data_IF_625115414673
#
_entry.id   IF_625115414673
#
_cell.length_a   1.000
_cell.length_b   1.000
_cell.length_c   1.000
_cell.angle_alpha   90.00
_cell.angle_beta   90.00
_cell.angle_gamma   90.00
#
_symmetry.space_group_name_H-M   'P 1'
#
loop_
_entity.id
_entity.type
_entity.pdbx_description
1 polymer ?
#
# COMPACT_ATOMS: atom_id res chain seq x y z
N UNK A 1 6.68 -38.89 -1.15
CA UNK A 1 5.36 -38.11 -1.82
C UNK A 1 5.20 -37.23 -1.81
N UNK A 2 6.19 -36.49 -2.55
CA UNK A 2 4.76 -34.88 -2.77
C UNK A 2 3.77 -34.71 -3.51
N UNK A 3 2.80 -35.30 -2.73
CA UNK A 3 1.44 -34.84 -2.86
C UNK A 3 1.51 -33.54 -3.47
N UNK A 4 1.22 -33.34 -4.67
CA UNK A 4 0.80 -31.94 -5.52
C UNK A 4 -0.76 -31.83 -4.39
N UNK A 5 -1.25 -30.42 -4.13
CA UNK A 5 -2.64 -30.85 -3.72
C UNK A 5 -3.52 -30.02 -4.43
N UNK A 6 -4.23 -29.97 -5.10
CA UNK A 6 -5.09 -29.10 -5.98
C UNK A 6 -6.14 -28.34 -4.94
N UNK A 7 -6.09 -26.96 -4.85
CA UNK A 7 -7.99 -26.39 -4.04
C UNK A 7 -8.34 -26.22 -4.98
N UNK A 8 -9.51 -26.68 -5.53
CA UNK A 8 -10.55 -25.55 -6.40
C UNK A 8 -10.91 -24.26 -5.41
N UNK A 9 -10.83 -22.94 -5.70
CA UNK A 9 -11.25 -22.11 -5.08
C UNK A 9 -12.47 -21.39 -5.76
N UNK A 10 -13.35 -21.21 -5.06
CA UNK A 10 -15.18 -20.48 -5.67
C UNK A 10 -15.12 -19.12 -6.47
N UNK A 11 -14.14 -18.74 -6.33
CA UNK A 11 -14.18 -17.15 -6.68
C UNK A 11 -13.14 -16.74 -7.55
N UNK A 12 -12.86 -15.59 -8.26
CA UNK A 12 -11.66 -15.47 -9.22
C UNK A 12 -10.63 -15.00 -8.26
N UNK A 13 -9.65 -15.07 -7.93
CA UNK A 13 -8.08 -15.10 -7.28
C UNK A 13 -7.66 -13.30 -7.50
N UNK A 14 -7.35 -12.32 -6.93
CA UNK A 14 -6.73 -11.40 -7.48
C UNK A 14 -5.44 -11.50 -7.24
N UNK A 15 -4.81 -11.74 -5.95
CA UNK A 15 -3.72 -11.97 -5.20
C UNK A 15 -3.43 -12.95 -3.87
N UNK A 16 -2.24 -13.30 -3.89
CA UNK A 16 -2.17 -14.67 -3.04
C UNK A 16 -1.02 -13.75 -1.98
N UNK A 17 -1.17 -14.17 -0.86
CA UNK A 17 0.26 -13.81 0.15
C UNK A 17 0.59 -14.31 1.77
N UNK A 18 1.34 -14.48 2.06
CA UNK A 18 1.61 -15.17 3.53
C UNK A 18 1.77 -13.78 4.30
N UNK A 19 0.83 -13.95 5.18
CA UNK A 19 0.87 -12.89 6.53
C UNK A 19 1.61 -13.70 7.80
N UNK A 20 2.20 -12.59 8.25
CA UNK A 20 2.56 -12.73 9.66
C UNK A 20 1.46 -12.80 10.62
N UNK A 21 1.45 -13.84 11.51
CA UNK A 21 0.49 -13.68 13.14
C UNK A 21 0.95 -14.30 14.29
N UNK A 22 0.16 -13.96 15.08
CA UNK A 22 0.80 -14.65 16.43
C UNK A 22 0.31 -15.69 16.24
N UNK A 23 2.10 -16.44 16.73
CA UNK A 23 2.05 -18.07 16.63
C UNK A 23 2.80 -18.59 15.23
N UNK A 24 2.12 -18.31 14.04
CA UNK A 24 2.53 -18.95 12.84
C UNK A 24 1.73 -17.80 11.80
N UNK A 25 2.62 -17.90 10.72
CA UNK A 25 2.10 -17.67 9.03
C UNK A 25 0.48 -18.02 8.76
N UNK A 26 0.25 -17.43 7.82
CA UNK A 26 -0.84 -18.07 7.63
C UNK A 26 -0.99 -17.09 5.54
N UNK A 27 -1.50 -18.33 5.11
CA UNK A 27 -1.76 -18.21 3.81
C UNK A 27 -3.28 -17.16 3.24
N UNK A 28 -3.07 -16.26 2.92
CA UNK A 28 -4.51 -15.52 2.50
C UNK A 28 -4.42 -15.34 1.02
N UNK A 29 -5.74 -15.37 0.71
CA UNK A 29 -5.99 -15.01 -0.50
C UNK A 29 -6.97 -13.87 -1.04
N UNK A 30 -6.44 -12.88 -1.53
CA UNK A 30 -7.48 -11.46 -2.13
C UNK A 30 -8.64 -12.02 -3.11
N UNK A 31 -9.82 -11.72 -2.84
CA UNK A 31 -11.31 -11.62 -4.17
C UNK A 31 -11.14 -10.45 -4.50
N UNK A 32 -12.15 -10.14 -5.33
CA UNK A 32 -12.40 -8.64 -5.80
C UNK A 32 -12.52 -7.60 -4.46
N UNK A 33 -13.62 -8.42 -3.36
CA UNK A 33 -14.69 -7.55 -2.53
C UNK A 33 -13.77 -8.11 -1.23
N UNK A 34 -13.29 -9.52 -0.82
CA UNK A 34 -13.07 -9.74 0.57
C UNK A 34 -11.49 -10.42 0.51
N UNK A 35 -10.82 -10.45 1.71
CA UNK A 35 -9.71 -11.64 1.80
C UNK A 35 -10.11 -12.36 2.87
N UNK A 36 -9.44 -13.60 2.67
CA UNK A 36 -9.84 -15.05 3.73
C UNK A 36 -8.85 -15.76 3.88
N UNK A 37 -8.04 -16.37 4.82
CA UNK A 37 -7.31 -16.69 5.22
C UNK A 37 -7.47 -18.83 4.33
N UNK A 38 -6.26 -18.94 4.33
CA UNK A 38 -6.88 -20.34 3.16
C UNK A 38 -6.11 -21.54 4.19
N UNK A 39 -6.47 -22.66 4.57
CA UNK A 39 -5.95 -23.54 5.04
C UNK A 39 -5.46 -24.51 3.67
N UNK A 40 -3.73 -24.80 3.61
CA UNK A 40 -3.63 -25.40 2.26
C UNK A 40 -3.64 -26.88 2.80
N UNK A 41 -4.08 -27.41 3.81
CA UNK A 41 -3.94 -28.85 3.94
C UNK A 41 -5.48 -29.56 3.39
N UNK A 42 -6.53 -28.24 3.70
CA UNK A 42 -8.00 -28.74 3.84
C UNK A 42 -8.42 -28.43 2.79
N UNK A 43 -8.20 -26.81 2.28
CA UNK A 43 -8.81 -25.92 1.57
C UNK A 43 -9.81 -25.74 2.23
N UNK A 44 -9.96 -25.45 3.44
CA UNK A 44 -11.12 -24.67 4.48
C UNK A 44 -10.76 -23.33 4.33
N UNK A 45 -11.65 -22.07 4.44
CA UNK A 45 -11.35 -20.78 4.12
C UNK A 45 -11.82 -20.41 5.59
N UNK A 46 -11.35 -19.25 5.83
CA UNK A 46 -11.61 -18.44 7.16
C UNK A 46 -12.08 -17.14 6.89
N UNK A 47 -12.93 -16.28 6.54
CA UNK A 47 -13.11 -14.63 6.52
C UNK A 47 -11.99 -13.64 7.37
N UNK A 48 -11.57 -12.64 6.73
CA UNK A 48 -10.69 -12.29 7.56
C UNK A 48 -11.15 -10.39 7.51
N UNK A 49 -11.81 -10.12 6.25
CA UNK A 49 -11.96 -8.82 6.02
C UNK A 49 -13.07 -8.69 4.52
N UNK A 50 -13.76 -7.63 4.92
CA UNK A 50 -14.27 -7.07 3.38
C UNK A 50 -13.89 -5.62 2.99
N UNK A 51 -14.12 -5.35 1.80
CA UNK A 51 -13.32 -4.59 0.95
C UNK A 51 -14.31 -3.95 -0.29
N UNK A 52 -13.77 -3.15 -0.47
CA UNK A 52 -13.88 -2.42 -2.21
C UNK A 52 -12.60 -2.26 -2.74
N UNK A 53 -12.50 -3.04 -3.60
CA UNK A 53 -11.47 -3.00 -4.68
C UNK A 53 -11.79 -2.61 -5.74
N UNK A 54 -10.34 -1.90 -6.74
CA UNK A 54 -10.73 -1.17 -7.91
C UNK A 54 -9.96 -2.61 -8.80
N UNK A 55 -9.62 -3.88 -8.34
CA UNK A 55 -9.19 -5.15 -8.85
C UNK A 55 -9.83 -6.22 -9.37
N UNK A 56 -9.91 -6.09 -10.49
CA UNK A 56 -10.67 -7.37 -11.14
C UNK A 56 -9.76 -8.38 -11.22
N UNK A 57 -10.22 -9.77 -11.07
CA UNK A 57 -9.20 -10.95 -11.40
C UNK A 57 -9.01 -10.89 -13.34
N UNK A 58 -7.80 -10.92 -13.41
CA UNK A 58 -7.20 -11.31 -14.66
C UNK A 58 -8.34 -12.04 -15.77
N UNK A 59 -8.93 -12.38 -16.63
CA UNK A 59 -9.48 -13.65 -17.47
C UNK A 59 -8.15 -14.19 -17.89
N UNK A 60 -7.49 -14.19 -18.32
CA UNK A 60 -6.34 -14.97 -18.94
C UNK A 60 -4.80 -14.35 -18.53
N UNK A 61 -4.48 -14.46 -17.38
CA UNK A 61 -3.37 -13.62 -16.61
C UNK A 61 -2.72 -14.43 -15.45
N UNK A 62 -1.78 -14.39 -15.24
CA UNK A 62 -1.27 -14.62 -14.10
C UNK A 62 -0.86 -13.84 -13.05
N UNK A 63 -1.80 -14.32 -11.57
CA UNK A 63 -1.91 -13.79 -9.92
C UNK A 63 -0.79 -12.61 -10.22
N UNK A 64 -1.16 -11.42 -10.09
CA UNK A 64 0.12 -10.08 -10.01
C UNK A 64 0.81 -10.44 -8.62
N UNK A 65 1.94 -10.19 -8.58
CA UNK A 65 2.73 -10.05 -7.28
C UNK A 65 2.09 -8.23 -6.65
N UNK A 66 1.30 -8.12 -5.62
CA UNK A 66 0.99 -6.99 -5.27
C UNK A 66 1.58 -6.62 -3.82
N UNK A 67 1.90 -6.00 -3.13
CA UNK A 67 2.75 -5.35 -1.88
C UNK A 67 1.21 -5.16 -0.91
N UNK A 68 0.43 -5.90 -0.97
CA UNK A 68 -0.37 -5.61 0.09
C UNK A 68 -1.05 -6.12 1.06
N UNK A 69 0.47 -6.96 2.11
CA UNK A 69 0.65 -7.71 3.04
C UNK A 69 1.54 -7.43 3.88
N UNK A 70 1.78 -6.32 4.63
CA UNK A 70 3.13 -6.49 5.41
C UNK A 70 2.55 -5.31 6.82
N UNK A 71 3.58 -5.59 8.04
CA UNK A 71 3.39 -4.69 8.96
C UNK A 71 3.73 -2.99 8.41
N UNK A 72 2.59 -2.72 8.84
CA UNK A 72 2.67 -1.13 9.20
C UNK A 72 2.74 -0.44 10.15
N UNK A 73 2.45 -0.99 11.03
CA UNK A 73 2.50 -0.17 12.47
C UNK A 73 3.73 -0.80 13.37
N UNK A 74 4.57 -1.49 12.65
CA UNK A 74 6.19 -1.93 13.69
C UNK A 74 5.73 -2.92 14.74
N UNK A 75 4.43 -3.62 14.80
CA UNK A 75 3.98 -4.51 15.51
C UNK A 75 4.11 -5.90 15.63
N UNK A 76 5.14 -6.51 14.39
CA UNK A 76 5.38 -7.80 14.21
C UNK A 76 4.40 -8.55 13.43
N UNK A 77 3.24 -7.81 12.98
CA UNK A 77 1.89 -8.65 12.82
C UNK A 77 1.76 -7.98 11.24
N UNK A 78 1.22 -8.83 10.47
CA UNK A 78 1.04 -8.31 8.45
C UNK A 78 0.00 -7.57 8.71
N UNK A 79 -0.07 -6.47 8.35
CA UNK A 79 -1.49 -5.76 8.20
C UNK A 79 -1.88 -5.79 6.56
N UNK A 80 -3.10 -5.36 6.45
CA UNK A 80 -3.74 -4.83 5.19
C UNK A 80 -3.57 -3.86 4.39
N UNK A 81 -3.01 -3.32 3.13
CA UNK A 81 -3.51 -1.97 2.42
C UNK A 81 -3.91 -2.13 1.20
N UNK A 82 -5.54 -2.06 1.07
CA UNK A 82 -5.92 -2.67 0.08
C UNK A 82 -6.08 -1.08 -0.77
N UNK A 83 -5.63 -0.72 -2.38
CA UNK A 83 -6.45 -0.08 -2.84
C UNK A 83 -7.66 0.05 -3.79
N UNK A 84 -8.60 1.39 -3.43
CA UNK A 84 -10.15 1.20 -3.26
C UNK A 84 -10.14 2.41 -4.55
N UNK A 85 -11.39 2.65 -5.17
CA UNK A 85 -11.75 3.75 -6.07
C UNK A 85 -11.15 5.32 -5.68
N UNK A 86 -11.21 5.43 -4.26
CA UNK A 86 -10.96 6.81 -3.47
C UNK A 86 -9.56 7.05 -2.80
N UNK A 87 -8.64 5.95 -3.13
CA UNK A 87 -7.78 5.47 -2.18
C UNK A 87 -6.89 4.38 -1.51
N UNK A 88 -6.83 5.02 -0.37
CA UNK A 88 -6.34 3.17 0.30
C UNK A 88 -7.61 2.63 1.29
N UNK A 89 -7.05 1.87 1.26
CA UNK A 89 -8.08 0.97 2.72
C UNK A 89 -6.95 0.61 3.60
N UNK A 90 -6.66 0.67 5.16
CA UNK A 90 -6.05 -0.04 6.14
C UNK A 90 -6.18 -1.10 6.82
N UNK A 91 -6.30 -1.88 7.12
CA UNK A 91 -6.71 -2.86 8.07
C UNK A 91 -5.30 -3.31 8.76
N UNK A 92 -5.70 -2.92 10.33
CA UNK A 92 -4.58 -3.27 10.94
C UNK A 92 -5.05 -4.65 11.84
N UNK A 93 -3.66 -5.75 11.67
CA UNK A 93 -4.17 -6.77 12.42
C UNK A 93 -4.21 -6.84 14.08
N UNK A 94 -5.20 -7.39 14.88
CA UNK A 94 -4.74 -7.59 15.95
C UNK A 94 -4.35 -8.82 16.43
N UNK A 95 -3.72 -8.59 17.68
CA UNK A 95 -2.75 -9.66 18.57
C UNK A 95 -3.43 -10.99 18.84
N UNK A 96 -5.26 -10.97 18.15
CA UNK A 96 -5.90 -12.37 18.62
C UNK A 96 -6.39 -12.72 17.00
N UNK A 97 -5.04 -11.98 15.96
CA UNK A 97 -5.28 -12.58 14.81
C UNK A 97 -7.05 -12.07 13.97
N UNK A 98 -7.20 -11.24 14.65
CA UNK A 98 -8.82 -10.28 13.57
C UNK A 98 -8.58 -9.17 13.36
N UNK A 99 -8.67 -8.35 12.15
CA UNK A 99 -8.30 -7.28 11.75
C UNK A 99 -9.47 -6.28 12.40
N UNK A 100 -9.17 -4.74 12.48
CA UNK A 100 -9.75 -3.61 12.96
C UNK A 100 -10.73 -3.23 11.86
N UNK A 101 -11.27 -2.12 12.26
CA UNK A 101 -12.04 -1.21 11.32
C UNK A 101 -11.28 -0.79 9.76
N UNK A 102 -11.73 -0.95 8.78
CA UNK A 102 -10.71 -0.13 7.79
C UNK A 102 -10.50 1.07 7.83
N UNK A 103 -9.31 1.63 7.98
CA UNK A 103 -8.95 2.83 8.24
C UNK A 103 -9.00 3.44 6.48
N UNK A 104 -9.58 4.66 5.59
CA UNK A 104 -9.43 5.46 4.50
C UNK A 104 -8.10 6.30 3.94
N UNK A 105 -7.45 5.98 3.37
CA UNK A 105 -6.31 7.03 3.26
C UNK A 105 -6.66 7.42 2.00
N UNK A 106 -6.64 8.97 1.61
CA UNK A 106 -6.88 9.61 0.69
C UNK A 106 -5.98 9.84 -0.39
N UNK A 107 -5.07 9.31 -0.65
CA UNK A 107 -4.13 9.16 -0.87
C UNK A 107 -4.10 8.37 -2.99
N UNK A 108 -4.83 8.68 -3.63
CA UNK A 108 -4.91 8.74 -4.99
C UNK A 108 -4.22 7.13 -5.57
N UNK A 109 -4.66 6.02 -5.99
CA UNK A 109 -3.89 4.84 -6.72
C UNK A 109 -3.19 5.27 -7.99
N UNK A 110 -2.69 4.88 -8.24
CA UNK A 110 -1.98 5.28 -9.40
C UNK A 110 -2.26 4.02 -10.11
N UNK A 111 -3.54 4.23 -11.46
CA UNK A 111 -3.24 3.20 -12.66
C UNK A 111 -3.28 3.72 -13.58
N UNK A 112 -1.73 2.86 -14.36
CA UNK A 112 -1.42 3.05 -15.34
C UNK A 112 -2.35 2.79 -16.50
N UNK A 113 -3.02 3.45 -17.43
CA UNK A 113 -4.11 3.76 -18.46
C UNK A 113 -3.21 3.71 -19.52
N UNK A 114 -1.89 3.37 -19.43
CA UNK A 114 -1.38 3.31 -20.64
C UNK A 114 -1.61 2.55 -21.97
N UNK A 115 -2.48 1.37 -21.68
CA UNK A 115 -2.24 0.06 -22.14
C UNK A 115 -3.98 -0.08 -22.47
N UNK A 116 -4.29 0.49 -23.51
CA UNK A 116 -6.03 0.82 -24.03
C UNK A 116 -6.56 -0.29 -23.88
N UNK A 117 -5.67 -1.93 -24.13
CA UNK A 117 -6.82 -3.18 -24.16
C UNK A 117 -6.49 -3.74 -22.36
N UNK A 118 -5.98 -3.63 -21.71
CA UNK A 118 -5.83 -4.16 -20.07
C UNK A 118 -5.37 -2.88 -19.44
N UNK A 119 -5.63 -2.70 -18.69
CA UNK A 119 -5.22 -1.42 -17.66
C UNK A 119 -4.66 -1.84 -16.47
N UNK A 120 -3.15 -2.12 -16.51
CA UNK A 120 -2.38 -2.37 -15.52
C UNK A 120 -2.91 -1.77 -14.11
N UNK A 121 -3.10 -2.07 -13.04
CA UNK A 121 -2.97 -1.19 -11.75
C UNK A 121 -1.15 -1.41 -11.43
N UNK A 122 -0.41 -0.93 -11.30
CA UNK A 122 0.96 -0.64 -11.10
C UNK A 122 0.56 0.24 -9.22
N UNK A 123 1.04 -1.09 -8.45
CA UNK A 123 0.86 -0.41 -6.76
C UNK A 123 2.12 0.77 -6.85
N UNK A 124 1.39 1.53 -6.48
CA UNK A 124 2.53 2.76 -5.94
C UNK A 124 3.26 2.55 -4.80
N UNK A 125 4.57 2.77 -4.85
CA UNK A 125 5.71 2.73 -3.85
C UNK A 125 5.11 3.40 -2.59
N UNK A 126 4.87 2.80 -1.72
CA UNK A 126 4.34 3.37 -0.18
C UNK A 126 5.83 3.07 0.63
N UNK A 127 5.70 4.19 1.13
CA UNK A 127 7.14 4.08 1.87
C UNK A 127 6.51 4.65 3.84
N UNK A 128 7.43 3.82 4.44
CA UNK A 128 7.05 3.15 5.74
C UNK A 128 8.47 4.04 6.51
N UNK A 129 8.72 5.26 6.84
CA UNK A 129 9.34 5.46 7.72
C UNK A 129 8.79 6.27 8.74
N UNK A 130 9.98 7.24 9.81
CA UNK A 130 9.39 8.03 10.70
C UNK A 130 10.02 9.21 10.47
N UNK A 131 9.18 10.18 9.44
CA UNK A 131 9.85 11.21 9.09
C UNK A 131 8.41 12.20 10.07
N UNK A 132 8.06 12.16 10.89
CA UNK A 132 7.90 13.48 11.84
C UNK A 132 8.61 13.42 13.23
N UNK A 133 9.32 12.41 12.92
CA UNK A 133 10.59 12.19 14.65
C UNK A 133 9.78 11.68 15.90
N UNK A 134 8.65 11.06 16.09
CA UNK A 134 8.15 10.62 17.02
C UNK A 134 8.25 9.49 16.90
N UNK A 135 9.05 8.53 16.51
CA UNK A 135 9.66 7.23 17.01
C UNK A 135 8.57 6.18 16.36
N UNK A 136 7.54 6.54 16.22
CA UNK A 136 6.82 5.57 14.93
C UNK A 136 7.07 5.45 13.52
N UNK A 137 6.65 4.58 12.71
CA UNK A 137 6.96 4.69 10.89
C UNK A 137 5.48 5.31 10.41
N UNK A 138 5.72 6.30 9.74
CA UNK A 138 4.43 6.52 9.12
C UNK A 138 4.27 6.33 7.83
N UNK A 139 2.97 5.96 6.74
CA UNK A 139 3.14 6.06 5.66
C UNK A 139 3.55 7.07 4.76
N UNK A 140 3.94 7.24 3.26
CA UNK A 140 4.34 8.20 2.90
C UNK A 140 3.95 8.11 1.57
N UNK A 141 3.37 8.45 0.82
CA UNK A 141 3.17 8.54 -0.76
C UNK A 141 3.83 9.50 -1.35
N UNK A 142 4.45 8.97 -2.63
CA UNK A 142 4.32 10.32 -3.51
C UNK A 142 3.36 10.19 -4.25
N UNK A 143 2.94 11.17 -4.76
CA UNK A 143 1.78 11.96 -5.36
C UNK A 143 2.18 12.66 -6.58
N UNK A 144 2.30 12.47 -7.82
CA UNK A 144 2.81 14.03 -8.83
C UNK A 144 3.80 14.51 -8.30
N UNK A 145 4.10 15.41 -7.45
CA UNK A 145 4.50 16.54 -7.00
C UNK A 145 4.88 16.40 -5.37
N UNK A 146 3.94 15.75 -5.03
CA UNK A 146 4.22 16.11 -3.71
C UNK A 146 3.99 14.90 -2.56
N UNK A 147 4.66 15.15 -1.45
CA UNK A 147 4.82 13.54 -0.86
C UNK A 147 3.00 13.69 0.37
N UNK A 148 2.47 13.01 0.44
CA UNK A 148 1.19 12.83 1.35
C UNK A 148 1.88 11.70 2.69
N UNK A 149 1.73 12.59 3.52
CA UNK A 149 2.21 11.43 4.99
C UNK A 149 1.32 11.23 6.03
N UNK A 150 0.88 10.16 6.22
CA UNK A 150 -0.29 9.63 7.23
C UNK A 150 0.50 9.25 8.50
N UNK A 151 0.37 10.03 9.21
CA UNK A 151 1.04 9.61 10.62
C UNK A 151 0.41 8.43 11.40
N UNK A 152 1.63 7.92 11.69
CA UNK A 152 0.98 6.64 12.79
C UNK A 152 0.32 7.29 14.29
N UNK A 153 -0.03 6.67 14.87
CA UNK A 153 -0.98 7.16 16.41
C UNK A 153 -0.34 6.23 17.20
N UNK A 154 -0.11 6.17 18.30
CA UNK A 154 0.08 5.77 19.56
C UNK A 154 -0.63 4.32 19.72
N UNK A 155 -1.97 4.59 18.87
CA UNK A 155 -2.48 3.29 18.92
C UNK A 155 -2.30 2.37 17.94
N UNK A 156 -1.47 2.00 16.91
CA UNK A 156 -1.07 1.63 15.91
C UNK A 156 -1.81 1.91 14.47
N UNK A 157 -3.17 3.19 14.92
CA UNK A 157 -3.63 3.59 13.82
C UNK A 157 -2.82 4.39 12.73
N UNK A 158 -3.52 5.11 11.87
CA UNK A 158 -2.90 6.53 11.18
C UNK A 158 -4.23 7.55 10.97
N UNK A 159 -3.65 8.64 11.09
CA UNK A 159 -4.39 9.67 10.56
C UNK A 159 -5.01 9.46 9.60
N UNK A 160 -6.17 10.01 9.38
CA UNK A 160 -7.44 10.24 8.28
C UNK A 160 -6.87 11.16 7.21
N UNK A 161 -6.54 12.17 7.45
CA UNK A 161 -5.81 13.36 6.56
C UNK A 161 -3.81 13.49 6.91
N UNK A 162 -3.61 13.31 6.03
CA UNK A 162 -2.15 13.69 5.55
C UNK A 162 -1.69 15.23 5.47
N UNK A 163 -0.53 14.79 6.37
CA UNK A 163 0.42 16.00 6.23
C UNK A 163 0.81 16.40 4.65
N UNK A 164 1.04 17.06 3.86
CA UNK A 164 1.05 17.65 2.80
C UNK A 164 2.49 18.40 2.49
N UNK A 165 3.61 18.00 1.66
CA UNK A 165 4.67 18.71 0.99
C UNK A 165 5.25 18.24 0.15
N UNK A 166 5.46 19.52 -1.17
CA UNK A 166 5.90 19.52 -2.28
C UNK A 166 7.33 19.81 -2.39
N UNK A 167 8.30 18.71 -2.75
CA UNK A 167 9.76 18.98 -2.78
C UNK A 167 9.84 19.98 -3.64
N UNK A 168 10.90 21.26 -3.60
CA UNK A 168 11.51 22.35 -4.41
C UNK A 168 12.71 21.45 -4.90
N UNK A 169 12.56 21.81 -6.57
CA UNK A 169 13.80 21.16 -7.31
C UNK A 169 14.60 22.64 -7.66
N UNK A 170 15.61 22.74 -7.31
CA UNK A 170 16.18 24.16 -7.88
C UNK A 170 17.31 23.45 -8.99
N UNK A 171 17.39 24.13 -10.27
CA UNK A 171 18.23 23.92 -11.06
C UNK A 171 19.23 25.30 -10.76
N UNK A 172 20.52 24.75 -10.80
CA UNK A 172 21.45 26.23 -11.25
C UNK A 172 21.55 26.45 -12.25
N UNK A 173 21.62 27.99 -12.83
CA UNK A 173 21.16 27.85 -14.12
C UNK A 173 23.36 28.47 -14.61
N UNK A 174 24.17 28.00 -14.18
CA UNK A 174 25.57 28.03 -14.39
C UNK A 174 25.84 25.97 -15.48
N UNK A 175 25.13 25.51 -15.26
CA UNK A 175 25.44 24.04 -15.26
C UNK A 175 24.97 22.71 -15.10
N UNK A 176 24.48 22.54 -15.58
CA UNK A 176 23.84 20.81 -15.21
C UNK A 176 24.90 19.72 -14.30
N UNK A 177 25.46 20.33 -13.37
CA UNK A 177 26.23 19.87 -12.71
C UNK A 177 25.63 19.12 -10.70
N UNK A 178 24.21 19.70 -10.61
CA UNK A 178 23.81 19.45 -9.70
C UNK A 178 22.09 19.59 -9.32
N UNK A 179 21.12 18.36 -9.02
CA UNK A 179 20.03 18.80 -8.94
C UNK A 179 20.14 18.58 -7.44
N UNK A 180 19.74 19.62 -6.68
CA UNK A 180 19.29 19.32 -5.06
C UNK A 180 18.30 19.70 -4.92
N UNK A 181 17.79 18.36 -3.90
CA UNK A 181 16.52 18.93 -3.42
C UNK A 181 16.47 19.55 -2.21
N UNK A 182 15.67 20.33 -1.48
CA UNK A 182 15.76 21.26 -0.52
C UNK A 182 14.09 21.21 -0.06
N UNK A 183 13.80 20.43 1.27
CA UNK A 183 12.53 19.99 1.44
C UNK A 183 12.43 20.99 2.50
N UNK A 184 11.43 21.97 2.76
CA UNK A 184 10.43 22.72 3.46
C UNK A 184 11.30 23.78 4.30
N UNK A 185 11.66 24.61 3.23
CA UNK A 185 11.88 25.89 3.78
C UNK A 185 11.64 26.70 2.44
N UNK A 186 10.63 27.45 2.99
CA UNK A 186 10.12 28.95 2.24
C UNK A 186 10.82 30.03 1.88
N UNK A 187 12.00 29.58 0.87
CA UNK A 187 12.67 30.63 0.36
C UNK A 187 12.33 31.58 -0.13
N UNK A 188 12.01 32.88 -0.15
CA UNK A 188 11.98 33.85 -0.59
C UNK A 188 12.78 34.71 -1.72
N UNK A 189 13.48 34.19 -2.26
CA UNK A 189 14.31 34.13 -3.40
C UNK A 189 13.71 34.14 -5.12
N UNK A 190 13.71 35.24 -5.46
CA UNK A 190 13.34 35.34 -6.90
C UNK A 190 13.71 34.35 -8.06
N UNK A 191 14.99 33.00 -7.48
CA UNK A 191 15.37 32.15 -8.08
C UNK A 191 14.52 31.69 -8.93
N UNK A 192 14.70 31.16 -10.33
CA UNK A 192 13.52 30.57 -11.24
C UNK A 192 13.37 29.41 -10.70
N UNK A 193 11.66 28.68 -10.32
CA UNK A 193 11.93 27.54 -9.61
C UNK A 193 11.08 26.64 -11.19
N UNK A 194 11.43 25.61 -11.53
CA UNK A 194 10.70 24.77 -12.32
C UNK A 194 11.29 23.11 -11.84
N UNK A 195 9.88 22.85 -11.24
CA UNK A 195 9.49 21.23 -11.45
C UNK A 195 9.61 20.87 -12.80
N UNK A 196 10.26 19.63 -12.58
CA UNK A 196 10.28 18.66 -13.85
C UNK A 196 9.74 17.37 -13.27
N UNK A 197 9.00 17.04 -13.62
CA UNK A 197 8.75 15.25 -13.57
C UNK A 197 8.69 14.38 -14.98
#
# INVERSE_FOLDING_TARGET
DNAAYEIALTEDVIFLDIAATVGRDMLVVFYAGSAVQLDPRTGATRHLIQFSSIYNAPVDQKIPKLDMVRDLNGDNLDDFIIPGFKGYEVYIQNHDGTFGNGISLNAPPIMDISFRDNPWYQARKIYHADVTNDGRADLVFWVVDKFMVYQQLADGTFTDEPIQFSPKVIFDAEGYEGVSMRMGEEDQSDAQQQALF
#
